data_IF_178884671801
#
_entry.id   IF_178884671801
#
_cell.length_a   1.000
_cell.length_b   1.000
_cell.length_c   1.000
_cell.angle_alpha   90.00
_cell.angle_beta   90.00
_cell.angle_gamma   90.00
#
_symmetry.space_group_name_H-M   'P 1'
#
loop_
_entity.id
_entity.type
_entity.pdbx_description
1 polymer ?
#
# COMPACT_ATOMS: atom_id res chain seq x y z
N UNK A 1 73.96 30.45 -9.90
CA UNK A 1 74.38 30.73 -8.58
C UNK A 1 74.09 31.47 -7.89
N UNK A 2 75.33 33.08 -8.09
CA UNK A 2 74.95 33.95 -7.78
C UNK A 2 73.77 34.56 -7.25
N UNK A 3 72.82 34.57 -8.24
CA UNK A 3 70.98 35.12 -8.16
C UNK A 3 70.88 34.64 -7.50
N UNK A 4 70.87 33.59 -7.04
CA UNK A 4 69.63 32.39 -5.88
C UNK A 4 70.21 33.12 -4.76
N UNK A 5 71.45 32.81 -4.35
CA UNK A 5 71.99 33.58 -2.85
C UNK A 5 71.46 34.85 -2.85
N UNK A 6 71.23 35.61 -3.72
CA UNK A 6 71.09 37.17 -3.58
C UNK A 6 69.39 37.68 -3.37
N UNK A 7 68.77 36.50 -3.66
CA UNK A 7 67.10 36.63 -3.74
C UNK A 7 66.81 35.71 -2.04
N UNK A 8 67.79 34.96 -1.74
CA UNK A 8 67.53 34.38 -0.41
C UNK A 8 67.90 35.48 0.58
N UNK A 9 69.24 35.91 0.33
CA UNK A 9 69.42 37.03 1.59
C UNK A 9 68.68 38.65 1.33
N UNK A 10 67.57 38.76 0.15
CA UNK A 10 66.98 39.73 -0.19
C UNK A 10 65.68 39.10 1.06
N UNK A 11 65.07 37.74 0.41
CA UNK A 11 63.80 37.23 1.02
C UNK A 11 63.90 37.03 2.82
N UNK A 12 65.33 36.78 2.87
CA UNK A 12 65.53 36.81 4.74
C UNK A 12 65.96 38.19 5.55
N UNK A 13 66.13 38.78 4.37
CA UNK A 13 66.21 40.38 5.37
C UNK A 13 64.40 40.94 5.07
N UNK A 14 63.63 41.01 4.26
CA UNK A 14 62.18 40.97 3.97
C UNK A 14 61.79 40.58 5.31
N UNK A 15 62.03 38.96 5.39
CA UNK A 15 61.25 38.16 6.77
C UNK A 15 61.40 38.72 7.93
N UNK A 16 62.84 39.18 7.84
CA UNK A 16 63.11 39.61 9.18
C UNK A 16 62.84 41.33 9.57
N UNK A 17 62.35 41.70 8.53
CA UNK A 17 62.22 43.07 8.68
C UNK A 17 60.40 43.03 8.76
N UNK A 18 60.12 42.26 7.99
CA UNK A 18 58.12 41.78 8.39
C UNK A 18 58.05 41.45 9.91
N UNK A 19 58.90 40.75 10.37
CA UNK A 19 59.24 39.88 11.36
C UNK A 19 58.96 41.44 12.86
N UNK A 20 60.31 42.21 12.45
CA UNK A 20 60.30 43.30 13.36
C UNK A 20 59.00 44.20 13.26
N UNK A 21 58.55 44.41 12.22
CA UNK A 21 57.77 44.81 11.94
C UNK A 21 56.12 44.42 12.88
N UNK A 22 55.95 42.97 12.82
CA UNK A 22 55.04 42.21 13.28
C UNK A 22 55.30 42.33 14.85
N UNK A 23 56.15 41.56 15.06
CA UNK A 23 56.39 42.10 16.70
C UNK A 23 56.42 42.92 17.50
N UNK A 24 56.42 44.16 17.32
CA UNK A 24 55.95 46.18 17.49
C UNK A 24 54.69 46.83 17.19
N UNK A 25 54.16 45.52 16.52
CA UNK A 25 52.56 46.20 15.72
C UNK A 25 51.54 46.85 17.16
N UNK A 26 51.71 47.99 17.19
CA UNK A 26 50.60 48.79 18.72
C UNK A 26 49.25 49.42 17.85
N UNK A 27 48.48 48.66 17.82
CA UNK A 27 46.86 49.43 16.85
C UNK A 27 46.41 50.34 17.86
N UNK A 28 46.88 49.93 18.96
CA UNK A 28 46.15 51.43 20.12
C UNK A 28 46.77 52.50 21.10
N UNK A 29 48.18 52.45 20.74
CA UNK A 29 48.87 53.38 20.86
C UNK A 29 50.39 53.80 20.21
N UNK A 30 50.76 54.79 19.09
CA UNK A 30 51.54 54.88 18.41
C UNK A 30 52.83 55.83 18.73
N UNK A 31 52.37 56.98 19.93
CA UNK A 31 52.84 57.97 20.06
C UNK A 31 53.44 58.58 21.83
N UNK A 32 53.17 57.50 22.50
CA UNK A 32 53.27 57.54 23.91
C UNK A 32 54.49 57.42 24.27
N UNK A 33 55.48 58.73 25.27
CA UNK A 33 56.34 58.21 25.61
C UNK A 33 56.54 57.40 26.95
N UNK A 34 55.46 57.01 27.48
CA UNK A 34 55.24 56.24 28.86
C UNK A 34 55.45 54.69 27.99
N UNK A 35 56.38 54.22 28.76
CA UNK A 35 57.28 52.36 28.37
C UNK A 35 55.65 51.61 28.88
N UNK A 36 55.49 51.94 29.79
CA UNK A 36 54.22 50.87 30.56
C UNK A 36 53.50 51.03 29.13
N UNK A 37 52.82 52.55 28.82
CA UNK A 37 51.62 52.52 27.85
C UNK A 37 51.63 51.87 26.75
N UNK A 38 53.29 52.12 26.12
CA UNK A 38 53.32 51.10 24.91
C UNK A 38 53.45 49.39 25.23
N UNK A 39 53.89 49.29 26.42
CA UNK A 39 53.38 47.76 27.03
C UNK A 39 52.49 47.12 26.81
N UNK A 40 51.22 47.85 27.62
CA UNK A 40 49.96 47.18 27.75
C UNK A 40 49.54 47.57 26.34
N UNK A 41 49.72 48.33 24.84
CA UNK A 41 49.12 48.15 23.73
C UNK A 41 49.70 47.41 23.06
N UNK A 42 50.99 46.97 23.20
CA UNK A 42 51.65 45.76 22.36
C UNK A 42 50.71 44.40 22.87
N UNK A 43 50.72 43.81 24.19
CA UNK A 43 49.89 43.41 24.93
C UNK A 43 48.36 43.22 24.56
N UNK A 44 47.45 43.99 24.22
CA UNK A 44 46.33 44.53 23.94
C UNK A 44 46.04 43.92 22.46
N UNK A 45 47.11 44.71 21.51
CA UNK A 45 47.11 44.07 20.30
C UNK A 45 47.29 42.86 19.74
N UNK A 46 48.24 42.31 20.30
CA UNK A 46 48.53 40.28 20.73
C UNK A 46 46.92 39.98 20.84
N UNK A 47 46.56 40.09 21.94
CA UNK A 47 45.27 39.15 22.78
C UNK A 47 44.20 39.80 21.22
N UNK A 48 43.80 40.99 20.82
CA UNK A 48 42.73 41.62 20.22
C UNK A 48 43.37 40.40 18.80
N UNK A 49 44.50 40.49 18.30
CA UNK A 49 44.42 39.38 16.90
C UNK A 49 44.38 37.87 17.14
N UNK A 50 44.62 37.36 18.63
CA UNK A 50 44.24 36.11 18.82
C UNK A 50 42.39 35.98 19.05
N UNK A 51 42.17 36.76 19.39
CA UNK A 51 40.47 36.98 19.59
C UNK A 51 40.11 37.23 18.30
N UNK A 52 40.27 37.95 17.18
CA UNK A 52 39.42 37.85 16.20
C UNK A 52 40.01 36.37 15.34
N UNK A 53 41.28 36.05 15.10
CA UNK A 53 41.56 34.75 15.06
C UNK A 53 40.62 33.75 15.31
N UNK A 54 40.33 33.13 17.03
CA UNK A 54 39.47 32.40 16.79
C UNK A 54 37.93 32.73 16.43
N UNK A 55 37.77 34.12 16.64
CA UNK A 55 36.37 34.14 16.17
C UNK A 55 35.96 33.52 14.77
N UNK A 56 37.09 34.09 13.52
CA UNK A 56 36.86 33.74 12.47
C UNK A 56 36.87 32.14 12.10
N UNK A 57 37.92 31.60 13.06
CA UNK A 57 37.69 30.08 12.97
C UNK A 57 36.59 29.65 13.54
N UNK A 58 36.18 29.57 14.63
CA UNK A 58 34.63 29.22 15.15
C UNK A 58 34.02 29.46 14.14
N UNK A 59 33.47 30.66 13.40
CA UNK A 59 32.69 30.81 11.99
C UNK A 59 32.35 30.54 10.91
N UNK A 60 33.92 30.00 10.87
CA UNK A 60 34.07 28.81 9.93
C UNK A 60 33.86 27.39 10.08
N UNK A 61 34.04 27.03 10.59
CA UNK A 61 33.99 25.78 11.48
C UNK A 61 32.37 25.88 11.53
N UNK A 62 31.12 26.40 12.13
CA UNK A 62 30.20 26.70 12.46
C UNK A 62 29.38 26.09 10.95
N UNK A 63 30.18 27.53 10.47
CA UNK A 63 29.60 27.61 9.01
C UNK A 63 29.42 26.11 8.13
N UNK A 64 30.96 25.05 8.12
CA UNK A 64 30.69 23.90 7.40
C UNK A 64 30.68 22.74 8.17
N UNK A 65 29.52 22.53 9.28
CA UNK A 65 29.08 21.64 9.86
C UNK A 65 27.13 22.09 10.04
N UNK A 66 26.96 23.55 9.40
CA UNK A 66 25.74 23.52 9.14
C UNK A 66 25.45 23.22 8.03
N UNK A 67 23.99 23.00 8.19
CA UNK A 67 22.84 22.82 6.90
C UNK A 67 22.34 23.82 6.56
N UNK A 68 22.24 24.38 5.32
CA UNK A 68 20.78 24.88 4.70
C UNK A 68 19.42 23.85 4.42
N UNK A 69 18.39 24.23 4.60
CA UNK A 69 17.19 23.89 3.98
C UNK A 69 16.84 24.40 2.90
N UNK A 70 16.54 24.50 2.26
CA UNK A 70 16.09 24.28 0.24
C UNK A 70 14.61 24.09 0.19
N UNK A 71 13.92 25.19 -0.10
CA UNK A 71 12.73 24.87 -0.80
C UNK A 71 12.68 24.92 -2.11
N UNK A 72 12.79 24.23 -2.63
CA UNK A 72 12.19 24.43 -4.51
C UNK A 72 11.10 24.25 -4.93
N UNK A 73 10.18 24.95 -5.66
CA UNK A 73 8.87 24.58 -6.12
C UNK A 73 8.84 25.09 -7.58
N UNK A 74 8.14 23.82 -8.37
CA UNK A 74 7.83 23.64 -9.63
C UNK A 74 6.07 24.47 -9.93
N UNK A 75 5.90 25.36 -11.01
CA UNK A 75 4.45 25.32 -10.87
C UNK A 75 4.00 24.94 -11.72
N UNK A 76 2.94 24.37 -11.82
CA UNK A 76 2.33 23.79 -13.02
C UNK A 76 2.72 22.38 -13.98
N UNK A 77 3.61 21.44 -13.28
CA UNK A 77 4.40 20.79 -13.90
C UNK A 77 3.19 19.97 -14.76
N UNK A 78 4.01 19.44 -16.12
CA UNK A 78 3.22 18.33 -16.78
C UNK A 78 3.22 17.12 -16.61
N UNK A 79 2.60 16.50 -16.92
CA UNK A 79 3.09 14.79 -16.32
C UNK A 79 4.56 14.16 -16.44
N UNK A 80 4.86 14.40 -17.77
CA UNK A 80 6.22 13.98 -18.16
C UNK A 80 7.15 14.86 -17.49
N UNK A 81 6.80 16.21 -17.08
CA UNK A 81 7.97 16.54 -15.86
C UNK A 81 7.85 16.50 -14.88
N UNK A 82 6.61 15.88 -13.98
CA UNK A 82 6.28 15.31 -12.80
C UNK A 82 7.18 13.89 -12.91
N UNK A 83 7.04 13.25 -13.70
CA UNK A 83 7.79 11.85 -14.31
C UNK A 83 9.84 12.39 -13.33
N UNK A 84 9.96 12.91 -14.25
CA UNK A 84 11.42 13.31 -14.61
C UNK A 84 11.91 13.90 -12.81
N UNK A 85 11.03 14.85 -12.45
CA UNK A 85 11.13 15.11 -11.34
C UNK A 85 11.34 14.42 -9.95
N UNK A 86 10.39 13.17 -10.06
CA UNK A 86 10.43 11.97 -9.57
C UNK A 86 11.43 11.03 -9.75
N UNK A 87 11.88 11.02 -10.86
CA UNK A 87 12.91 10.24 -10.78
C UNK A 87 14.38 11.00 -9.88
N UNK A 88 14.53 12.45 -9.71
CA UNK A 88 14.96 13.59 -9.30
C UNK A 88 15.27 12.97 -7.94
N UNK A 89 14.25 13.48 -7.20
CA UNK A 89 13.65 13.84 -5.80
C UNK A 89 12.88 13.18 -5.07
N UNK A 90 12.17 12.06 -5.79
CA UNK A 90 11.54 10.45 -5.31
C UNK A 90 10.54 10.87 -4.02
N UNK A 91 10.67 10.60 -2.99
CA UNK A 91 9.72 10.88 -2.14
C UNK A 91 9.63 12.10 -1.35
N UNK A 92 10.90 13.05 -1.41
CA UNK A 92 10.72 14.16 -1.11
C UNK A 92 10.05 15.22 -1.92
N UNK A 93 9.82 14.95 -3.19
CA UNK A 93 8.68 15.64 -4.05
C UNK A 93 7.28 15.63 -3.81
N UNK A 94 6.56 16.55 -3.31
CA UNK A 94 5.66 17.03 -2.64
C UNK A 94 4.57 17.78 -3.66
N UNK A 95 3.73 16.89 -4.46
CA UNK A 95 2.56 17.55 -5.47
C UNK A 95 1.00 17.65 -4.87
N UNK A 96 0.73 18.62 -4.33
CA UNK A 96 -0.69 18.88 -3.83
C UNK A 96 -1.52 18.94 -4.67
N UNK A 97 -2.37 18.06 -5.00
CA UNK A 97 -3.80 18.20 -5.98
C UNK A 97 -5.01 18.77 -5.65
N UNK A 98 -4.59 19.76 -6.82
CA UNK A 98 -5.80 20.41 -7.13
C UNK A 98 -7.52 20.45 -7.24
N UNK A 99 -7.83 19.07 -6.88
CA UNK A 99 -9.05 18.25 -6.24
C UNK A 99 -8.58 17.29 -5.45
N UNK A 100 -9.33 17.30 -4.22
CA UNK A 100 -8.86 16.02 -3.07
C UNK A 100 -9.99 14.96 -3.51
N UNK A 101 -11.07 15.27 -4.25
CA UNK A 101 -12.17 13.93 -4.64
C UNK A 101 -11.90 14.14 -6.24
N UNK A 102 -11.28 12.48 -6.49
CA UNK A 102 -11.39 11.94 -7.70
C UNK A 102 -12.21 11.23 -8.19
N UNK A 103 -13.27 11.45 -8.91
CA UNK A 103 -14.17 10.08 -9.19
C UNK A 103 -13.50 9.41 -9.80
N UNK A 104 -13.49 7.62 -9.37
CA UNK A 104 -13.07 6.36 -10.09
C UNK A 104 -13.21 6.69 -11.49
N UNK A 105 -14.47 6.45 -12.10
CA UNK A 105 -14.47 6.44 -13.09
C UNK A 105 -13.65 7.25 -14.17
N UNK A 106 -13.50 7.99 -13.97
CA UNK A 106 -12.43 9.01 -14.60
C UNK A 106 -11.17 8.21 -14.91
N UNK A 107 -10.41 7.48 -13.70
CA UNK A 107 -9.13 6.74 -14.70
C UNK A 107 -9.58 5.32 -14.26
N UNK A 108 -10.41 4.60 -14.32
CA UNK A 108 -10.81 2.86 -13.92
C UNK A 108 -11.54 2.37 -14.55
N UNK A 109 -11.92 1.58 -14.78
CA UNK A 109 -12.45 0.81 -16.44
C UNK A 109 -12.33 -0.49 -15.63
N UNK A 110 -13.86 -1.43 -15.83
CA UNK A 110 -14.24 -3.06 -15.64
C UNK A 110 -14.61 -3.23 -16.40
N UNK A 111 -13.95 -4.90 -17.04
CA UNK A 111 -14.64 -5.33 -18.26
C UNK A 111 -14.52 -6.79 -17.84
N UNK A 112 -15.60 -7.40 -17.05
CA UNK A 112 -15.44 -8.62 -16.63
C UNK A 112 -16.19 -9.24 -17.30
N UNK A 113 -15.14 -10.73 -18.02
CA UNK A 113 -15.76 -11.97 -18.58
C UNK A 113 -15.87 -12.85 -17.59
N UNK A 114 -17.56 -13.46 -17.36
CA UNK A 114 -18.29 -14.41 -17.30
C UNK A 114 -18.33 -15.38 -17.81
N UNK A 115 -18.44 -16.80 -17.62
CA UNK A 115 -18.05 -17.78 -18.12
C UNK A 115 -19.10 -18.66 -19.35
N UNK A 116 -18.41 -18.93 -19.94
CA UNK A 116 -19.02 -18.54 -21.54
C UNK A 116 -20.74 -19.56 -21.48
N UNK A 117 -20.88 -20.17 -20.40
CA UNK A 117 -22.61 -20.65 -20.19
C UNK A 117 -23.21 -19.53 -20.43
N UNK A 118 -22.74 -18.25 -19.83
CA UNK A 118 -23.53 -16.72 -19.58
C UNK A 118 -23.76 -16.23 -20.89
N UNK A 119 -23.34 -16.78 -22.14
CA UNK A 119 -23.81 -16.31 -23.70
C UNK A 119 -23.98 -17.23 -24.43
N UNK A 120 -24.35 -18.40 -23.95
CA UNK A 120 -24.18 -19.75 -24.52
C UNK A 120 -25.95 -19.76 -24.94
N UNK A 121 -26.23 -20.53 -26.47
CA UNK A 121 -27.65 -20.88 -26.46
C UNK A 121 -28.69 -21.50 -25.06
N UNK A 122 -27.76 -22.06 -24.04
CA UNK A 122 -28.26 -23.18 -23.30
C UNK A 122 -29.23 -22.13 -21.78
N UNK A 123 -29.00 -20.84 -21.81
CA UNK A 123 -29.66 -19.82 -21.04
C UNK A 123 -30.69 -19.27 -21.83
N UNK A 124 -30.67 -19.14 -23.23
CA UNK A 124 -31.69 -18.50 -23.44
C UNK A 124 -33.03 -19.05 -23.45
N UNK A 125 -34.04 -18.09 -23.21
CA UNK A 125 -35.45 -18.56 -23.19
C UNK A 125 -36.20 -19.64 -24.14
N UNK A 126 -35.49 -19.32 -25.67
CA UNK A 126 -35.73 -20.35 -26.57
C UNK A 126 -35.27 -21.50 -26.29
N UNK A 127 -34.54 -21.84 -25.54
CA UNK A 127 -34.25 -22.71 -25.21
C UNK A 127 -34.44 -23.59 -24.38
N UNK A 128 -34.82 -23.20 -23.33
CA UNK A 128 -35.89 -23.97 -21.57
C UNK A 128 -36.40 -24.37 -21.92
N UNK A 129 -37.70 -22.69 -22.39
CA UNK A 129 -39.03 -23.01 -22.58
C UNK A 129 -39.66 -24.30 -23.76
N UNK A 130 -38.57 -24.53 -24.67
CA UNK A 130 -39.44 -25.56 -25.58
C UNK A 130 -38.87 -27.10 -24.85
N UNK A 131 -38.05 -27.23 -24.12
CA UNK A 131 -38.17 -28.27 -22.96
C UNK A 131 -39.41 -28.96 -22.89
N UNK A 132 -40.16 -29.92 -23.42
CA UNK A 132 -41.42 -30.63 -22.28
C UNK A 132 -41.21 -31.15 -21.54
N UNK A 133 -42.47 -30.63 -20.41
CA UNK A 133 -42.52 -31.28 -18.95
C UNK A 133 -42.90 -32.40 -19.34
N UNK A 134 -42.32 -33.29 -19.23
CA UNK A 134 -42.59 -34.91 -19.10
C UNK A 134 -42.75 -35.32 -17.93
N UNK A 135 -44.46 -36.08 -17.41
CA UNK A 135 -44.54 -36.31 -16.62
C UNK A 135 -44.51 -37.84 -16.28
N UNK A 136 -43.50 -38.34 -15.82
CA UNK A 136 -43.18 -39.55 -15.76
C UNK A 136 -43.70 -40.14 -14.18
N UNK A 137 -43.98 -41.91 -14.43
CA UNK A 137 -44.29 -42.40 -13.38
C UNK A 137 -43.37 -42.11 -11.57
N UNK A 138 -43.98 -42.62 -10.41
CA UNK A 138 -44.19 -41.82 -9.34
C UNK A 138 -42.55 -42.36 -8.93
N UNK A 139 -41.90 -43.19 -9.63
CA UNK A 139 -40.82 -44.05 -8.80
C UNK A 139 -39.45 -43.29 -9.02
N UNK A 140 -39.30 -42.47 -10.37
CA UNK A 140 -38.03 -42.58 -11.09
C UNK A 140 -38.05 -40.85 -10.96
N UNK A 141 -37.22 -39.87 -10.70
CA UNK A 141 -36.80 -38.71 -11.14
C UNK A 141 -36.26 -38.53 -12.61
N UNK A 142 -37.30 -38.22 -13.45
CA UNK A 142 -36.37 -38.03 -15.26
C UNK A 142 -36.27 -36.62 -15.49
N UNK A 143 -34.83 -36.99 -15.76
CA UNK A 143 -34.28 -35.38 -16.18
C UNK A 143 -35.06 -34.36 -17.05
N UNK A 144 -36.34 -35.09 -17.77
CA UNK A 144 -37.01 -34.20 -18.56
C UNK A 144 -38.51 -33.34 -17.79
N UNK A 145 -38.58 -34.33 -16.57
CA UNK A 145 -39.27 -33.54 -15.52
C UNK A 145 -38.84 -31.96 -15.57
N UNK A 146 -37.26 -31.89 -15.15
CA UNK A 146 -36.83 -30.65 -14.77
C UNK A 146 -36.15 -30.07 -15.56
N UNK A 147 -35.97 -30.69 -16.82
CA UNK A 147 -34.55 -29.80 -17.70
C UNK A 147 -35.29 -28.31 -17.91
N UNK A 148 -36.29 -27.88 -18.26
CA UNK A 148 -36.69 -26.65 -18.74
C UNK A 148 -36.00 -25.82 -16.94
N UNK A 149 -36.31 -25.65 -16.05
CA UNK A 149 -36.20 -25.41 -14.62
C UNK A 149 -34.50 -25.64 -14.76
N UNK A 150 -33.74 -26.60 -14.83
CA UNK A 150 -32.29 -26.80 -14.83
C UNK A 150 -31.62 -25.92 -15.85
N UNK A 151 -32.08 -25.63 -17.00
CA UNK A 151 -31.37 -24.45 -17.92
C UNK A 151 -31.82 -22.94 -17.38
N UNK A 152 -33.13 -22.96 -16.73
CA UNK A 152 -33.79 -21.34 -16.61
C UNK A 152 -33.04 -21.14 -15.46
N UNK A 153 -32.59 -22.03 -14.11
CA UNK A 153 -31.73 -21.52 -13.33
C UNK A 153 -30.01 -21.82 -13.56
N UNK A 154 -29.98 -21.96 -14.42
CA UNK A 154 -28.65 -21.46 -14.80
C UNK A 154 -28.95 -20.30 -15.77
N UNK A 155 -29.42 -19.87 -16.29
CA UNK A 155 -29.46 -18.56 -16.94
C UNK A 155 -29.71 -17.28 -16.02
N UNK A 156 -30.74 -17.94 -14.42
CA UNK A 156 -30.95 -16.92 -13.51
C UNK A 156 -29.58 -16.54 -12.59
N UNK A 157 -28.38 -17.56 -12.17
CA UNK A 157 -26.79 -17.75 -11.85
C UNK A 157 -26.33 -16.69 -12.88
N UNK A 158 -26.46 -16.79 -14.14
CA UNK A 158 -25.46 -15.49 -14.99
C UNK A 158 -26.22 -14.44 -14.96
N UNK A 159 -27.62 -14.15 -14.66
CA UNK A 159 -28.08 -12.75 -13.95
C UNK A 159 -27.81 -12.22 -13.07
N UNK A 160 -27.96 -13.06 -12.15
CA UNK A 160 -27.71 -12.89 -11.16
C UNK A 160 -26.37 -12.36 -10.86
N UNK A 161 -25.26 -13.26 -11.28
CA UNK A 161 -24.34 -12.54 -11.16
C UNK A 161 -23.51 -11.14 -11.77
N UNK A 162 -24.10 -11.21 -13.27
CA UNK A 162 -23.71 -9.84 -14.08
C UNK A 162 -24.20 -8.88 -13.08
N UNK A 163 -25.56 -8.75 -12.35
CA UNK A 163 -25.88 -7.98 -12.01
C UNK A 163 -25.64 -7.33 -10.56
N UNK A 164 -25.30 -8.24 -9.91
CA UNK A 164 -24.46 -8.28 -8.44
C UNK A 164 -22.97 -7.69 -8.64
N UNK A 165 -22.30 -8.41 -10.00
CA UNK A 165 -20.75 -7.44 -10.71
C UNK A 165 -21.02 -6.08 -11.27
N UNK A 166 -22.13 -5.78 -12.33
CA UNK A 166 -22.19 -4.79 -12.48
C UNK A 166 -22.94 -3.31 -11.60
N UNK A 167 -23.38 -4.08 -10.30
CA UNK A 167 -24.62 -3.07 -9.52
C UNK A 167 -23.09 -2.67 -8.73
N UNK A 168 -22.23 -3.57 -8.66
CA UNK A 168 -20.57 -3.61 -7.41
C UNK A 168 -20.17 -2.61 -8.23
N UNK A 169 -19.92 -2.67 -9.54
CA UNK A 169 -18.73 -2.16 -9.93
C UNK A 169 -18.99 -0.41 -9.95
N UNK A 170 -20.48 -0.20 -10.60
CA UNK A 170 -21.11 0.81 -11.29
C UNK A 170 -21.28 1.68 -9.78
N UNK A 171 -21.64 0.81 -8.37
CA UNK A 171 -20.99 1.57 -7.14
C UNK A 171 -19.50 2.23 -6.87
N UNK A 172 -18.99 1.05 -6.94
CA UNK A 172 -17.11 1.97 -6.73
C UNK A 172 -17.00 2.99 -7.74
N UNK A 173 -17.48 2.85 -9.22
CA UNK A 173 -16.90 3.92 -10.45
C UNK A 173 -17.60 5.47 -9.82
N UNK A 174 -18.90 4.76 -8.88
CA UNK A 174 -19.36 6.15 -8.90
C UNK A 174 -18.96 6.99 -7.62
N UNK A 175 -18.03 6.50 -6.79
CA UNK A 175 -17.65 6.82 -5.61
C UNK A 175 -16.04 7.64 -5.95
N UNK A 176 -15.61 8.48 -5.08
CA UNK A 176 -14.12 9.43 -4.99
C UNK A 176 -13.25 8.52 -4.67
N UNK A 177 -12.13 9.02 -5.34
CA UNK A 177 -10.72 8.51 -4.58
C UNK A 177 -10.19 9.48 -3.75
N UNK A 178 -9.76 9.93 -2.71
CA UNK A 178 -9.61 10.54 -1.42
C UNK A 178 -8.51 10.47 -1.70
N UNK A 179 -7.22 12.23 -2.02
CA UNK A 179 -6.15 12.14 -1.65
C UNK A 179 -5.92 13.56 -1.59
N UNK A 180 -4.80 14.29 -0.62
CA UNK A 180 -4.44 15.44 -0.36
C UNK A 180 -3.40 15.84 -1.85
N UNK A 181 -2.57 15.09 -2.22
CA UNK A 181 -1.15 14.70 -2.48
C UNK A 181 -1.18 13.35 -3.50
N UNK A 182 -0.57 14.29 -5.14
CA UNK A 182 -0.64 12.94 -5.95
C UNK A 182 0.70 11.73 -5.70
N UNK A 183 0.03 10.83 -5.58
CA UNK A 183 0.80 9.67 -4.96
C UNK A 183 1.96 9.15 -6.59
N UNK A 184 2.84 8.56 -5.44
CA UNK A 184 4.03 8.04 -6.76
C UNK A 184 3.10 6.80 -7.06
N UNK A 185 4.03 6.40 -8.32
CA UNK A 185 2.98 5.10 -9.38
C UNK A 185 2.84 3.98 -8.38
N UNK A 186 4.23 3.57 -7.60
CA UNK A 186 4.01 2.55 -6.95
C UNK A 186 2.58 2.43 -5.72
N UNK A 187 2.70 3.91 -5.28
CA UNK A 187 1.40 3.77 -3.95
C UNK A 187 0.58 3.77 -4.86
N UNK A 188 0.15 4.74 -5.67
CA UNK A 188 -1.43 4.38 -6.59
C UNK A 188 -1.74 2.84 -6.81
N UNK A 189 -0.50 2.28 -7.92
CA UNK A 189 -0.80 0.88 -8.20
C UNK A 189 -1.30 -0.07 -7.05
N UNK A 190 -0.76 0.12 -5.97
CA UNK A 190 -0.16 -0.62 -4.76
C UNK A 190 -2.12 -0.44 -4.11
N UNK A 191 -2.39 0.55 -3.95
CA UNK A 191 -3.71 1.44 -3.66
C UNK A 191 -5.13 0.37 -4.29
N UNK A 192 -4.58 1.03 -5.63
CA UNK A 192 -5.95 0.33 -6.46
C UNK A 192 -5.82 -1.19 -6.79
N UNK A 193 -4.91 -1.77 -6.44
CA UNK A 193 -5.25 -3.26 -6.55
C UNK A 193 -5.60 -3.50 -5.25
N UNK A 194 -5.05 -3.18 -4.33
CA UNK A 194 -5.71 -3.29 -2.37
C UNK A 194 -7.48 -2.99 -2.74
N UNK A 195 -8.07 -1.75 -3.20
CA UNK A 195 -9.20 -1.40 -3.30
C UNK A 195 -10.09 -2.13 -4.41
N UNK A 196 -9.26 -2.61 -5.07
CA UNK A 196 -10.09 -3.14 -6.36
C UNK A 196 -10.59 -5.13 -5.88
N UNK A 197 -9.35 -5.13 -5.18
CA UNK A 197 -9.52 -6.66 -4.05
C UNK A 197 -10.37 -6.52 -3.01
N UNK A 198 -10.63 -5.74 -2.24
CA UNK A 198 -11.52 -5.41 -1.45
C UNK A 198 -12.69 -5.29 -2.08
N UNK A 199 -13.29 -4.84 -3.21
CA UNK A 199 -14.23 -4.78 -4.06
C UNK A 199 -14.54 -6.08 -4.57
N UNK A 200 -13.54 -7.16 -5.13
CA UNK A 200 -14.00 -8.59 -5.32
C UNK A 200 -14.68 -8.70 -4.41
N UNK A 201 -13.38 -9.49 -3.68
CA UNK A 201 -13.52 -10.03 -2.07
C UNK A 201 -15.40 -9.56 -1.33
N UNK A 202 -15.78 -8.24 -1.43
CA UNK A 202 -17.11 -7.92 -0.38
C UNK A 202 -18.01 -8.41 -1.74
N UNK A 203 -17.65 -8.67 -2.84
CA UNK A 203 -18.76 -8.41 -3.97
C UNK A 203 -19.49 -10.06 -3.81
N UNK A 204 -18.12 -10.60 -3.72
CA UNK A 204 -17.86 -12.08 -3.60
C UNK A 204 -18.85 -12.83 -2.11
N UNK A 205 -18.50 -11.93 -1.14
CA UNK A 205 -19.20 -12.42 -0.15
C UNK A 205 -20.74 -11.94 0.04
N UNK A 206 -20.85 -11.12 -0.24
CA UNK A 206 -22.67 -10.89 -1.23
C UNK A 206 -23.07 -11.22 -1.56
N UNK A 207 -22.94 -11.73 -2.79
CA UNK A 207 -23.30 -12.64 -3.20
C UNK A 207 -23.54 -13.96 -2.86
N UNK A 208 -22.70 -14.74 -2.12
CA UNK A 208 -22.44 -15.76 -1.52
C UNK A 208 -24.06 -15.49 -0.66
N UNK A 209 -23.80 -14.13 0.51
CA UNK A 209 -24.65 -13.89 1.53
C UNK A 209 -25.89 -14.26 0.78
N UNK A 210 -26.68 -13.32 -0.14
CA UNK A 210 -27.60 -13.18 -0.44
C UNK A 210 -28.35 -14.97 -1.23
N UNK A 211 -27.45 -15.49 -1.72
CA UNK A 211 -27.83 -17.32 -2.58
C UNK A 211 -28.06 -17.75 -1.10
N UNK A 212 -27.25 -17.96 0.03
CA UNK A 212 -27.69 -18.58 1.58
C UNK A 212 -28.57 -18.28 1.80
N UNK A 213 -29.26 -16.95 2.09
CA UNK A 213 -30.35 -16.66 2.48
C UNK A 213 -31.55 -16.78 1.72
N UNK A 214 -31.49 -17.29 0.33
CA UNK A 214 -32.25 -17.88 -0.32
C UNK A 214 -32.53 -18.86 -0.30
N UNK A 215 -31.36 -19.85 0.23
CA UNK A 215 -31.58 -21.14 0.03
C UNK A 215 -32.39 -21.69 1.59
N UNK A 216 -31.32 -20.68 2.52
CA UNK A 216 -32.24 -21.01 4.11
C UNK A 216 -33.69 -20.52 4.14
N UNK A 217 -34.30 -19.34 3.50
CA UNK A 217 -35.22 -19.17 3.50
C UNK A 217 -36.46 -20.32 2.76
N UNK A 218 -35.90 -20.85 1.53
CA UNK A 218 -36.65 -21.84 1.22
C UNK A 218 -36.72 -23.21 1.89
N UNK A 219 -35.71 -23.47 2.72
CA UNK A 219 -35.83 -24.63 2.95
C UNK A 219 -36.85 -24.44 4.72
N UNK A 220 -36.60 -23.59 5.21
CA UNK A 220 -37.53 -23.22 6.53
C UNK A 220 -38.56 -22.95 6.14
N UNK A 221 -39.08 -22.71 4.99
CA UNK A 221 -40.62 -22.10 4.66
C UNK A 221 -41.18 -23.38 4.06
N UNK A 222 -40.15 -24.68 4.00
CA UNK A 222 -40.88 -25.90 3.06
C UNK A 222 -41.44 -25.92 1.95
N UNK A 223 -40.66 -24.44 1.08
CA UNK A 223 -41.35 -24.29 -0.08
C UNK A 223 -41.48 -25.73 -0.96
N UNK A 224 -42.56 -25.97 -1.59
CA UNK A 224 -42.53 -27.22 -2.58
C UNK A 224 -42.29 -27.10 -3.67
N UNK A 225 -40.90 -27.59 -3.97
CA UNK A 225 -40.23 -26.88 -5.44
C UNK A 225 -41.15 -28.10 -6.72
N UNK A 226 -41.12 -27.75 -7.53
CA UNK A 226 -41.68 -27.93 -8.82
C UNK A 226 -41.50 -29.36 -9.30
N UNK A 227 -40.33 -29.71 -8.70
CA UNK A 227 -39.73 -30.84 -8.88
C UNK A 227 -40.36 -32.10 -8.45
N UNK A 228 -41.51 -31.89 -7.05
CA UNK A 228 -41.73 -32.45 -6.30
C UNK A 228 -41.28 -33.74 -5.75
N UNK A 229 -39.68 -33.28 -5.56
CA UNK A 229 -38.38 -34.12 -5.38
C UNK A 229 -38.61 -33.96 -3.31
N UNK A 230 -38.62 -32.58 -2.87
CA UNK A 230 -38.85 -32.30 -1.48
C UNK A 230 -40.31 -33.07 -1.07
N UNK A 231 -41.24 -32.83 -1.97
CA UNK A 231 -42.67 -33.28 -1.27
C UNK A 231 -43.42 -33.61 -1.96
N UNK A 232 -44.10 -34.51 -2.07
CA UNK A 232 -45.19 -35.16 -3.10
C UNK A 232 -46.65 -34.48 -2.42
N UNK A 233 -47.35 -34.14 -3.32
CA UNK A 233 -48.65 -33.55 -3.23
C UNK A 233 -49.75 -34.84 -3.13
N UNK A 234 -49.98 -35.49 -2.20
CA UNK A 234 -51.51 -36.21 -2.17
C UNK A 234 -52.56 -35.62 -1.93
N UNK A 235 -53.81 -35.56 -2.99
CA UNK A 235 -55.19 -35.31 -2.75
C UNK A 235 -55.70 -36.81 -1.92
N UNK A 236 -55.79 -36.69 -0.79
CA UNK A 236 -56.50 -38.01 0.27
C UNK A 236 -57.94 -37.81 0.25
N UNK A 237 -59.19 -38.54 0.18
CA UNK A 237 -60.47 -38.63 0.49
C UNK A 237 -60.55 -39.26 2.00
N UNK A 238 -60.67 -38.44 2.61
CA UNK A 238 -61.05 -39.23 4.12
C UNK A 238 -62.85 -39.63 4.47
N UNK A 239 -62.77 -40.64 4.31
CA UNK A 239 -64.26 -41.00 4.40
C UNK A 239 -64.69 -41.10 6.10
N UNK A 240 -65.41 -40.04 6.50
CA UNK A 240 -65.89 -39.77 7.91
C UNK A 240 -67.00 -41.07 7.69
N UNK A 241 -67.28 -42.22 9.30
CA UNK A 241 -68.37 -42.54 9.47
C UNK A 241 -70.15 -42.48 9.09
N UNK A 242 -70.14 -40.79 9.26
CA UNK A 242 -71.18 -40.19 8.44
C UNK A 242 -71.39 -40.13 7.31
N UNK A 243 -70.40 -40.54 6.15
CA UNK A 243 -70.42 -40.43 4.95
C UNK A 243 -70.37 -38.77 4.17
N UNK A 244 -69.92 -38.35 5.11
CA UNK A 244 -69.21 -36.88 4.76
C UNK A 244 -67.59 -37.66 4.03
N UNK A 245 -67.22 -36.38 2.77
CA UNK A 245 -65.93 -36.61 2.42
C UNK A 245 -65.30 -35.72 2.78
N UNK A 246 -64.34 -35.68 3.28
CA UNK A 246 -63.49 -34.75 3.54
C UNK A 246 -62.17 -34.62 2.27
N UNK A 247 -61.61 -33.62 2.09
CA UNK A 247 -60.63 -33.86 0.34
C UNK A 247 -59.30 -33.09 1.46
N UNK A 248 -58.27 -33.70 1.48
CA UNK A 248 -57.05 -32.79 2.38
C UNK A 248 -55.55 -33.22 1.20
N UNK A 249 -55.06 -31.94 1.48
CA UNK A 249 -53.22 -32.32 0.82
C UNK A 249 -52.62 -32.92 1.61
N UNK A 250 -52.63 -34.68 1.65
CA UNK A 250 -51.36 -34.66 2.41
C UNK A 250 -50.02 -34.70 1.60
N UNK A 251 -48.66 -34.11 2.83
CA UNK A 251 -47.72 -33.86 2.27
C UNK A 251 -46.63 -35.00 2.77
N UNK A 252 -46.18 -35.56 1.69
CA UNK A 252 -45.61 -36.82 1.52
C UNK A 252 -43.96 -36.87 1.61
N UNK A 253 -43.25 -37.50 1.94
CA UNK A 253 -41.34 -37.50 1.99
C UNK A 253 -41.48 -38.03 0.43
N UNK A 254 -40.58 -37.77 -0.34
CA UNK A 254 -40.38 -38.22 -1.69
C UNK A 254 -39.60 -40.02 -1.59
N UNK A 255 -39.56 -41.06 -1.38
CA UNK A 255 -38.59 -42.04 -1.87
C UNK A 255 -37.93 -41.71 -2.60
N UNK A 256 -36.28 -41.23 -2.72
CA UNK A 256 -35.40 -41.01 -3.80
C UNK A 256 -34.00 -42.02 -3.38
N UNK A 257 -33.38 -42.85 -4.23
CA UNK A 257 -32.54 -43.32 -3.93
C UNK A 257 -30.60 -42.55 -4.29
N UNK A 258 -30.18 -42.38 -3.47
CA UNK A 258 -28.75 -41.39 -3.66
C UNK A 258 -27.81 -42.25 -4.85
N UNK A 259 -26.72 -41.54 -5.30
CA UNK A 259 -25.30 -41.86 -6.14
C UNK A 259 -25.14 -43.81 -5.83
N UNK A 260 -25.28 -43.69 -4.09
CA UNK A 260 -24.80 -45.43 -3.81
C UNK A 260 -26.35 -46.24 -3.76
N UNK A 261 -27.37 -45.66 -4.04
CA UNK A 261 -28.34 -46.77 -4.11
C UNK A 261 -29.36 -46.30 -2.56
N UNK A 262 -28.60 -45.70 -1.74
CA UNK A 262 -29.09 -45.74 -0.10
C UNK A 262 -30.30 -44.51 -0.49
N UNK A 263 -31.01 -45.23 0.94
CA UNK A 263 -32.67 -43.98 0.78
C UNK A 263 -32.20 -42.59 1.41
N UNK A 264 -32.71 -41.63 0.27
CA UNK A 264 -32.55 -40.50 0.46
C UNK A 264 -33.89 -39.83 0.51
N UNK A 265 -34.23 -38.62 1.62
CA UNK A 265 -35.11 -37.93 2.25
C UNK A 265 -34.66 -36.80 2.07
N UNK A 266 -35.03 -35.52 1.01
CA UNK A 266 -35.11 -34.40 0.75
C UNK A 266 -35.90 -33.69 2.30
N UNK A 267 -36.53 -33.97 2.99
CA UNK A 267 -37.25 -33.44 3.39
C UNK A 267 -36.41 -33.48 5.12
N UNK A 268 -35.07 -33.96 5.32
CA UNK A 268 -34.51 -34.61 6.28
C UNK A 268 -32.69 -34.15 6.06
N UNK A 269 -32.21 -35.13 4.91
CA UNK A 269 -31.17 -34.38 4.37
C UNK A 269 -31.29 -33.53 3.02
N UNK A 270 -31.08 -32.52 3.00
CA UNK A 270 -31.14 -31.35 1.76
C UNK A 270 -29.53 -31.83 0.80
N UNK A 271 -28.54 -32.38 1.51
CA UNK A 271 -27.61 -32.61 0.63
C UNK A 271 -27.37 -33.62 -0.19
N UNK A 272 -27.91 -34.50 -0.10
CA UNK A 272 -28.26 -35.89 -0.50
C UNK A 272 -28.14 -35.56 -2.32
N UNK A 273 -27.11 -36.19 -3.16
CA UNK A 273 -26.78 -36.21 -4.34
C UNK A 273 -28.19 -37.28 -5.27
N UNK A 274 -28.78 -36.73 -5.90
CA UNK A 274 -29.38 -38.19 -6.69
C UNK A 274 -29.32 -38.26 -8.52
N UNK A 275 -29.22 -39.48 -8.37
CA UNK A 275 -28.90 -39.90 -9.87
C UNK A 275 -30.21 -39.42 -11.17
N UNK A 276 -30.26 -38.49 -11.49
CA UNK A 276 -31.30 -38.27 -12.45
C UNK A 276 -31.14 -39.43 -13.06
N UNK A 277 -32.66 -40.49 -13.33
CA UNK A 277 -32.65 -41.12 -14.58
C UNK A 277 -33.18 -40.68 -15.83
N UNK A 278 -33.09 -41.05 -16.91
CA UNK A 278 -33.61 -40.90 -18.20
C UNK A 278 -33.67 -42.02 -18.80
N UNK A 279 -35.00 -42.71 -19.29
CA UNK A 279 -35.58 -43.62 -19.89
C UNK A 279 -36.22 -42.93 -21.05
N UNK A 280 -35.99 -43.14 -22.06
CA UNK A 280 -36.60 -43.37 -23.53
C UNK A 280 -37.26 -44.21 -23.17
N UNK A 281 -38.85 -44.00 -23.08
CA UNK A 281 -39.67 -44.83 -23.62
C UNK A 281 -39.91 -45.18 -25.01
N UNK A 282 -39.50 -45.52 -25.35
CA UNK A 282 -39.57 -46.67 -26.46
C UNK A 282 -40.25 -47.92 -25.95
N UNK A 283 -41.60 -48.42 -26.02
CA UNK A 283 -42.24 -49.61 -25.99
C UNK A 283 -41.34 -50.74 -26.47
N UNK A 284 -40.17 -51.25 -27.22
CA UNK A 284 -39.82 -52.02 -27.60
C UNK A 284 -37.88 -51.88 -27.16
N UNK A 285 -37.29 -50.99 -26.08
CA UNK A 285 -36.08 -51.16 -25.47
C UNK A 285 -35.90 -49.99 -24.91
N UNK A 286 -35.96 -51.02 -23.31
CA UNK A 286 -35.66 -50.66 -22.09
C UNK A 286 -34.29 -49.91 -22.02
N UNK A 287 -33.61 -48.79 -22.48
CA UNK A 287 -32.66 -48.65 -22.35
C UNK A 287 -32.57 -47.07 -21.60
N UNK A 288 -31.60 -47.44 -20.07
CA UNK A 288 -31.88 -46.24 -19.59
C UNK A 288 -30.39 -45.55 -19.82
N UNK A 289 -30.30 -44.18 -19.62
CA UNK A 289 -28.82 -43.67 -20.06
C UNK A 289 -28.76 -42.73 -18.81
N UNK A 290 -27.75 -42.12 -18.68
CA UNK A 290 -26.94 -41.09 -17.51
C UNK A 290 -26.47 -40.40 -18.37
N UNK A 291 -27.22 -38.66 -18.37
CA UNK A 291 -26.52 -37.75 -19.24
C UNK A 291 -25.21 -37.33 -17.91
N UNK A 292 -24.02 -37.34 -18.89
CA UNK A 292 -23.23 -37.35 -18.20
C UNK A 292 -22.65 -35.87 -17.55
N UNK A 293 -22.48 -35.85 -16.19
CA UNK A 293 -22.47 -34.74 -15.39
C UNK A 293 -23.51 -33.84 -15.27
N UNK A 294 -25.13 -34.76 -15.55
CA UNK A 294 -25.90 -33.78 -14.96
C UNK A 294 -26.86 -34.93 -13.69
N UNK A 295 -26.66 -34.45 -12.90
CA UNK A 295 -27.30 -34.61 -11.50
C UNK A 295 -28.48 -33.91 -10.81
N UNK A 296 -29.21 -35.31 -10.19
CA UNK A 296 -30.17 -34.08 -9.08
C UNK A 296 -30.34 -34.24 -7.96
N UNK A 297 -30.64 -33.05 -7.81
CA UNK A 297 -30.41 -32.75 -6.14
C UNK A 297 -32.04 -32.52 -5.37
N UNK A 298 -31.92 -32.23 -3.97
CA UNK A 298 -33.28 -31.82 -3.51
C UNK A 298 -34.48 -30.96 -3.86
N UNK A 299 -33.33 -30.01 -4.31
CA UNK A 299 -33.79 -28.53 -5.28
C UNK A 299 -33.47 -28.40 -6.71
N UNK A 300 -33.91 -27.38 -7.38
CA UNK A 300 -33.63 -27.48 -8.89
C UNK A 300 -31.80 -26.96 -8.59
N UNK A 301 -32.04 -25.76 -7.98
CA UNK A 301 -30.61 -25.38 -7.44
C UNK A 301 -29.50 -26.35 -7.38
N UNK A 302 -29.91 -27.08 -5.95
CA UNK A 302 -29.03 -28.17 -5.79
C UNK A 302 -28.90 -29.39 -6.76
N UNK A 303 -29.45 -29.74 -7.80
CA UNK A 303 -29.18 -30.54 -8.82
C UNK A 303 -28.20 -29.61 -9.89
N UNK A 304 -28.33 -28.60 -10.05
CA UNK A 304 -27.38 -27.48 -10.74
C UNK A 304 -26.11 -27.23 -10.01
N UNK A 305 -25.92 -27.47 -9.04
CA UNK A 305 -24.58 -26.92 -8.25
C UNK A 305 -23.97 -28.34 -8.06
N UNK A 306 -24.99 -29.84 -8.28
CA UNK A 306 -24.25 -30.94 -7.88
C UNK A 306 -23.76 -31.42 -9.96
N UNK A 307 -23.81 -30.76 -10.44
CA UNK A 307 -23.83 -30.95 -11.68
C UNK A 307 -22.75 -30.32 -12.51
N UNK A 308 -22.12 -30.74 -13.36
CA UNK A 308 -20.97 -30.19 -14.26
C UNK A 308 -21.77 -29.67 -15.75
N UNK A 309 -20.94 -29.25 -16.67
CA UNK A 309 -21.14 -28.99 -18.20
C UNK A 309 -20.43 -29.35 -19.24
N UNK A 310 -19.67 -30.57 -18.58
CA UNK A 310 -18.99 -31.78 -19.45
C UNK A 310 -20.23 -32.41 -20.61
N UNK A 311 -22.15 -32.75 -20.43
CA UNK A 311 -22.40 -32.91 -21.43
C UNK A 311 -22.41 -31.74 -22.47
N UNK A 312 -22.75 -30.25 -22.11
CA UNK A 312 -22.39 -29.22 -22.66
C UNK A 312 -21.30 -29.12 -24.18
N UNK A 313 -20.44 -29.38 -23.75
CA UNK A 313 -18.97 -29.77 -24.21
C UNK A 313 -19.10 -30.34 -25.36
N UNK A 314 -20.17 -31.90 -25.40
CA UNK A 314 -19.97 -33.04 -26.01
C UNK A 314 -21.27 -32.83 -27.52
N UNK A 315 -20.88 -32.71 -28.96
CA UNK A 315 -22.13 -32.97 -29.23
C UNK A 315 -22.70 -34.01 -29.35
N UNK A 316 -22.42 -34.98 -29.02
CA UNK A 316 -23.35 -36.50 -29.21
C UNK A 316 -23.70 -36.31 -27.50
N UNK A 317 -23.32 -35.93 -26.61
CA UNK A 317 -24.55 -35.34 -25.31
C UNK A 317 -26.14 -34.56 -26.13
N UNK A 318 -25.51 -33.94 -26.67
CA UNK A 318 -26.41 -32.55 -26.74
C UNK A 318 -27.45 -33.36 -27.69
N UNK A 319 -26.96 -33.94 -29.12
CA UNK A 319 -27.62 -34.90 -29.82
C UNK A 319 -28.42 -36.13 -28.84
N UNK A 320 -28.29 -36.79 -27.91
CA UNK A 320 -29.08 -37.03 -26.84
C UNK A 320 -30.55 -36.19 -26.54
N UNK A 321 -29.39 -35.21 -26.21
CA UNK A 321 -30.90 -34.14 -25.30
C UNK A 321 -31.65 -33.87 -26.01
N UNK A 322 -31.67 -33.69 -27.71
CA UNK A 322 -32.29 -33.70 -28.80
C UNK A 322 -32.99 -34.45 -29.15
N UNK A 323 -32.35 -35.59 -29.00
CA UNK A 323 -33.55 -36.76 -29.24
C UNK A 323 -34.48 -37.11 -28.10
N UNK A 324 -33.93 -36.95 -26.88
CA UNK A 324 -35.03 -37.12 -25.31
C UNK A 324 -36.37 -35.81 -25.62
N UNK A 325 -36.11 -34.51 -26.79
CA UNK A 325 -36.74 -33.50 -26.58
C UNK A 325 -37.70 -33.84 -27.36
N UNK A 326 -37.49 -34.87 -28.05
CA UNK A 326 -38.30 -35.69 -29.60
C UNK A 326 -39.10 -34.96 -30.67
N UNK A 327 -39.70 -33.43 -29.95
CA UNK A 327 -41.10 -32.92 -30.93
C UNK A 327 -40.19 -31.46 -31.07
N UNK A 328 -38.92 -31.22 -31.03
CA UNK A 328 -38.69 -29.55 -31.29
C UNK A 328 -37.88 -29.66 -32.69
N UNK A 329 -38.75 -30.02 -33.82
CA UNK A 329 -37.61 -28.77 -35.03
C UNK A 329 -38.00 -27.55 -34.35
N UNK A 330 -36.35 -27.22 -34.50
CA UNK A 330 -36.13 -25.73 -35.03
C UNK A 330 -35.47 -25.06 -33.69
N UNK A 331 -34.58 -25.99 -32.88
CA UNK A 331 -33.01 -25.25 -32.31
C UNK A 331 -32.01 -25.67 -32.40
N UNK A 332 -31.93 -25.59 -33.30
CA UNK A 332 -30.09 -25.36 -33.20
C UNK A 332 -28.91 -24.62 -32.37
N UNK A 333 -28.79 -25.84 -30.79
CA UNK A 333 -28.23 -25.25 -29.63
C UNK A 333 -26.55 -25.74 -30.02
N UNK A 334 -25.65 -24.82 -29.77
CA UNK A 334 -24.46 -25.21 -30.57
C UNK A 334 -23.55 -25.89 -29.42
N UNK A 335 -22.64 -26.58 -29.25
CA UNK A 335 -22.11 -26.97 -28.42
C UNK A 335 -21.11 -25.73 -27.71
N UNK A 336 -20.80 -25.73 -25.87
CA UNK A 336 -19.80 -25.08 -25.68
C UNK A 336 -18.71 -25.09 -26.49
N UNK A 337 -18.12 -24.23 -26.11
CA UNK A 337 -16.28 -23.73 -27.07
C UNK A 337 -15.13 -24.51 -26.27
N UNK A 338 -14.62 -25.64 -25.94
CA UNK A 338 -13.61 -26.29 -25.83
C UNK A 338 -11.73 -25.67 -26.09
N UNK A 339 -12.25 -24.99 -26.75
CA UNK A 339 -11.26 -23.92 -27.47
C UNK A 339 -11.01 -23.01 -26.28
N UNK A 340 -12.34 -21.81 -25.95
CA UNK A 340 -12.39 -20.79 -25.28
C UNK A 340 -11.44 -21.12 -24.15
N UNK A 341 -10.31 -19.98 -23.95
CA UNK A 341 -9.55 -20.23 -22.59
C UNK A 341 -10.28 -19.90 -21.17
N UNK A 342 -10.49 -21.05 -20.67
CA UNK A 342 -11.33 -21.08 -19.57
C UNK A 342 -10.32 -21.03 -17.75
N UNK A 343 -10.41 -20.79 -16.64
CA UNK A 343 -10.01 -21.04 -16.05
C UNK A 343 -10.47 -22.43 -15.31
N UNK A 344 -11.84 -23.33 -15.92
CA UNK A 344 -12.97 -24.09 -15.28
C UNK A 344 -12.43 -25.45 -16.34
N UNK A 345 -11.93 -26.70 -16.25
CA UNK A 345 -12.48 -27.57 -16.74
C UNK A 345 -13.87 -28.11 -16.88
N UNK A 346 -14.14 -29.22 -18.00
CA UNK A 346 -15.64 -29.14 -18.29
C UNK A 346 -16.16 -30.31 -17.25
N UNK A 347 -15.47 -30.61 -16.59
CA UNK A 347 -15.88 -31.49 -15.34
C UNK A 347 -16.05 -30.66 -13.70
N UNK A 348 -16.11 -29.59 -14.01
CA UNK A 348 -15.68 -28.72 -12.91
C UNK A 348 -17.38 -28.81 -12.71
N UNK A 349 -17.68 -28.95 -10.97
CA UNK A 349 -19.10 -28.61 -10.41
C UNK A 349 -19.55 -27.11 -11.02
N UNK A 350 -20.64 -27.18 -11.09
CA UNK A 350 -21.23 -25.59 -11.23
C UNK A 350 -21.46 -24.97 -10.26
N UNK A 351 -21.69 -25.51 -8.79
CA UNK A 351 -21.53 -24.86 -7.69
C UNK A 351 -19.94 -23.78 -7.49
N UNK A 352 -18.85 -24.63 -7.66
CA UNK A 352 -17.58 -23.89 -7.78
C UNK A 352 -17.46 -22.64 -9.08
N UNK A 353 -17.91 -23.18 -9.95
CA UNK A 353 -18.47 -21.83 -10.77
C UNK A 353 -19.43 -20.47 -10.47
N UNK A 354 -20.30 -21.15 -9.27
CA UNK A 354 -20.84 -20.03 -9.25
C UNK A 354 -20.58 -19.56 -7.73
N UNK A 355 -19.60 -20.33 -7.01
CA UNK A 355 -19.41 -19.47 -6.02
C UNK A 355 -17.64 -18.25 -6.25
N UNK A 356 -17.24 -18.62 -7.33
CA UNK A 356 -16.47 -17.31 -8.48
C UNK A 356 -17.47 -16.36 -8.89
N UNK A 357 -18.50 -16.53 -9.01
CA UNK A 357 -19.48 -15.69 -9.15
C UNK A 357 -19.51 -15.69 -10.55
N UNK A 358 -19.55 -17.06 -11.27
CA UNK A 358 -19.59 -17.08 -12.72
C UNK A 358 -18.68 -16.90 -13.37
N UNK A 359 -17.74 -15.82 -13.15
CA UNK A 359 -16.68 -15.08 -13.51
C UNK A 359 -15.13 -16.27 -13.87
N UNK A 360 -14.79 -15.62 -15.24
CA UNK A 360 -13.56 -16.20 -15.75
C UNK A 360 -12.45 -15.20 -15.54
N UNK A 361 -12.68 -14.20 -15.94
CA UNK A 361 -11.70 -12.95 -15.82
C UNK A 361 -12.48 -11.67 -15.18
N UNK A 362 -11.97 -11.22 -14.16
CA UNK A 362 -12.32 -9.81 -13.74
C UNK A 362 -11.71 -8.50 -14.95
N UNK A 363 -10.62 -8.46 -15.59
CA UNK A 363 -10.92 -7.73 -16.50
C UNK A 363 -10.60 -6.14 -16.26
N UNK A 364 -9.76 -5.56 -15.39
CA UNK A 364 -9.80 -4.07 -14.71
C UNK A 364 -8.76 -3.11 -15.31
N UNK A 365 -8.65 -2.06 -15.49
CA UNK A 365 -7.40 -1.46 -16.04
C UNK A 365 -8.11 -0.13 -15.34
N UNK A 366 -6.38 0.73 -15.05
CA UNK A 366 -6.74 2.18 -14.61
C UNK A 366 -5.66 3.33 -15.02
N UNK A 367 -5.84 4.16 -15.07
CA UNK A 367 -4.46 5.18 -15.82
C UNK A 367 -3.88 5.87 -14.80
N UNK A 368 -2.87 5.56 -14.18
CA UNK A 368 -2.22 6.75 -13.69
C UNK A 368 -1.80 8.16 -13.61
N UNK A 369 -1.80 8.06 -15.31
CA UNK A 369 -1.56 9.42 -16.25
C UNK A 369 -2.68 10.13 -16.58
N UNK A 370 -4.52 9.42 -16.28
CA UNK A 370 -5.11 10.23 -16.26
C UNK A 370 -5.85 10.16 -14.93
N UNK A 371 -5.40 9.56 -13.71
CA UNK A 371 -5.20 9.77 -12.55
C UNK A 371 -4.50 11.12 -12.15
N UNK A 372 -3.60 11.36 -12.80
CA UNK A 372 -2.24 12.53 -12.97
C UNK A 372 -2.77 13.79 -13.17
N UNK A 373 -3.97 13.66 -14.24
CA UNK A 373 -4.80 15.17 -15.10
C UNK A 373 -5.89 15.56 -14.13
N UNK A 374 -6.34 14.50 -13.58
CA UNK A 374 -8.03 14.69 -12.80
C UNK A 374 -7.11 15.33 -11.90
N UNK A 375 -5.81 14.72 -10.91
CA UNK A 375 -5.08 15.27 -9.97
C UNK A 375 -5.27 16.98 -10.26
N UNK A 376 -4.52 17.01 -11.18
CA UNK A 376 -4.02 18.57 -11.81
C UNK A 376 -2.68 19.11 -10.81
N UNK A 377 -1.87 18.66 -10.24
CA UNK A 377 -0.93 19.49 -9.69
C UNK A 377 -0.45 20.67 -9.71
N UNK A 378 -0.70 22.12 -8.95
CA UNK A 378 -0.68 23.39 -9.40
C UNK A 378 0.25 23.74 -9.29
N UNK A 379 1.39 23.29 -8.35
CA UNK A 379 2.73 23.61 -8.18
C UNK A 379 2.88 21.50 -7.19
N UNK A 380 4.99 21.65 -7.49
CA UNK A 380 5.23 20.55 -6.79
C UNK A 380 6.38 21.09 -5.88
N UNK A 381 6.67 20.81 -4.85
CA UNK A 381 7.91 21.51 -4.00
C UNK A 381 8.83 20.18 -3.59
N UNK A 382 10.12 20.74 -3.48
CA UNK A 382 10.76 19.60 -2.69
C UNK A 382 11.88 20.22 -1.43
N UNK A 383 11.66 19.65 -0.14
CA UNK A 383 12.45 20.52 0.94
C UNK A 383 13.80 19.64 1.02
N UNK A 384 14.79 20.16 0.69
CA UNK A 384 16.20 18.93 1.24
C UNK A 384 17.26 19.90 1.44
N UNK A 385 17.95 19.08 2.45
CA UNK A 385 19.39 20.05 3.09
C UNK A 385 20.42 20.29 2.41
N UNK A 386 21.27 20.95 1.68
CA UNK A 386 22.54 21.26 1.37
C UNK A 386 23.57 22.09 2.29
N UNK A 387 24.77 21.61 1.79
CA UNK A 387 25.92 22.22 2.62
C UNK A 387 25.50 24.35 2.11
N UNK A 388 25.67 24.87 3.26
CA UNK A 388 25.90 26.30 2.92
C UNK A 388 26.92 26.75 1.58
N UNK A 389 27.09 27.31 1.07
CA UNK A 389 27.53 28.06 0.25
C UNK A 389 28.81 28.87 0.45
N UNK A 390 30.20 28.67 -0.10
CA UNK A 390 31.63 29.30 0.41
C UNK A 390 30.92 30.63 0.01
N UNK A 391 30.71 31.51 -0.80
CA UNK A 391 30.06 32.43 -1.04
C UNK A 391 29.69 33.26 -0.09
N UNK A 392 28.06 32.75 0.43
CA UNK A 392 27.41 32.60 1.71
C UNK A 392 28.73 33.10 3.01
N UNK A 393 29.27 32.04 2.60
CA UNK A 393 30.32 32.10 4.19
C UNK A 393 31.26 33.50 4.08
N UNK A 394 31.90 33.79 2.92
CA UNK A 394 32.56 35.13 2.79
C UNK A 394 31.64 36.06 2.84
N UNK A 395 30.62 36.39 2.49
CA UNK A 395 30.14 37.41 2.66
C UNK A 395 29.45 37.79 4.04
N UNK A 396 28.99 36.55 4.92
CA UNK A 396 28.40 36.80 6.31
C UNK A 396 29.99 37.27 7.01
N UNK A 397 31.18 36.37 6.99
CA UNK A 397 32.60 36.88 7.57
C UNK A 397 32.86 38.07 7.68
N UNK A 398 32.66 38.60 5.70
CA UNK A 398 32.93 40.26 5.83
C UNK A 398 31.83 41.08 6.52
N UNK A 399 30.87 40.95 6.46
CA UNK A 399 29.50 41.71 7.02
C UNK A 399 29.51 41.49 9.01
N UNK A 400 30.32 40.52 9.20
CA UNK A 400 30.72 40.16 10.84
C UNK A 400 31.77 40.92 10.77
N UNK A 401 32.89 40.76 10.83
CA UNK A 401 34.83 41.73 10.94
C UNK A 401 34.22 43.04 11.38
N UNK A 402 33.01 43.99 10.28
CA UNK A 402 32.88 45.24 11.07
C UNK A 402 32.53 45.43 12.55
N UNK A 403 31.72 44.95 12.91
CA UNK A 403 31.08 44.29 14.65
C UNK A 403 31.94 44.46 15.03
N UNK A 404 33.02 43.33 14.84
CA UNK A 404 33.60 42.34 15.87
C UNK A 404 35.12 43.31 16.14
N UNK A 405 34.87 43.83 15.47
CA UNK A 405 36.65 44.75 15.22
C UNK A 405 36.31 45.71 16.10
N UNK A 406 35.29 46.68 16.09
CA UNK A 406 34.78 47.61 17.45
C UNK A 406 35.09 47.01 18.89
N UNK A 407 34.17 45.56 18.87
CA UNK A 407 33.86 45.41 20.01
C UNK A 407 35.03 44.56 20.55
N UNK A 408 35.85 44.13 19.80
CA UNK A 408 37.35 44.08 20.28
C UNK A 408 38.10 44.68 20.65
N UNK A 409 38.28 45.85 19.86
CA UNK A 409 39.05 47.17 20.15
C UNK A 409 38.91 47.40 21.19
N UNK A 410 37.46 47.45 21.61
CA UNK A 410 37.55 48.14 23.01
C UNK A 410 37.25 47.45 24.45
N UNK A 411 37.29 45.94 24.23
CA UNK A 411 37.70 45.16 25.00
C UNK A 411 38.90 44.20 25.27
N UNK A 412 39.65 43.96 24.44
CA UNK A 412 41.12 43.86 24.40
C UNK A 412 41.70 44.56 25.37
N UNK A 413 41.76 46.11 25.54
CA UNK A 413 43.00 47.10 26.41
C UNK A 413 42.64 46.86 27.90
N UNK A 414 40.87 46.65 27.60
CA UNK A 414 40.09 46.23 29.18
C UNK A 414 40.73 45.01 29.82
N UNK A 415 40.26 44.03 29.17
CA UNK A 415 41.11 42.62 29.35
C UNK A 415 42.77 42.52 29.77
N UNK A 416 43.39 43.29 29.21
CA UNK A 416 44.62 43.37 30.01
C UNK A 416 45.03 44.29 30.69
N UNK A 417 44.09 45.18 31.09
CA UNK A 417 44.26 45.98 32.24
C UNK A 417 43.94 45.24 33.41
N UNK A 418 42.55 44.45 33.17
CA UNK A 418 42.41 43.48 34.13
C UNK A 418 43.42 42.18 34.61
N UNK A 419 43.62 41.77 33.69
CA UNK A 419 44.47 40.22 33.40
C UNK A 419 45.59 41.05 34.62
N UNK A 420 46.50 42.08 34.21
CA UNK A 420 47.20 42.59 34.58
C UNK A 420 47.04 43.36 36.04
N UNK A 421 46.33 43.82 36.42
CA UNK A 421 46.14 43.97 37.87
C UNK A 421 45.56 43.07 38.53
N UNK A 422 45.23 41.55 38.09
CA UNK A 422 45.33 39.98 38.83
C UNK A 422 46.95 39.89 39.15
N UNK A 423 47.48 40.10 37.95
CA UNK A 423 48.71 39.09 38.26
C UNK A 423 49.90 40.35 38.81
N UNK A 424 49.49 41.48 39.31
CA UNK A 424 49.91 42.29 40.09
C UNK A 424 49.65 41.74 41.94
N UNK A 425 48.31 41.48 41.65
CA UNK A 425 47.89 41.27 43.26
C UNK A 425 48.06 39.87 43.51
N UNK A 426 48.62 38.94 42.57
CA UNK A 426 48.95 37.49 42.79
C UNK A 426 50.35 37.78 42.91
N UNK A 427 51.19 38.81 42.68
CA UNK A 427 52.69 38.21 43.18
C UNK A 427 52.62 39.35 44.05
N UNK A 428 51.91 39.90 44.51
CA UNK A 428 52.03 41.16 45.76
C UNK A 428 51.60 39.72 47.16
N UNK A 429 50.59 38.73 46.35
CA UNK A 429 50.84 37.76 47.76
C UNK A 429 51.33 36.94 47.49
N UNK A 430 52.33 36.71 46.80
CA UNK A 430 53.11 35.63 46.76
C UNK A 430 54.89 36.34 47.67
N UNK A 431 54.71 37.62 47.84
CA UNK A 431 55.54 38.23 48.23
C UNK A 431 55.75 38.32 50.14
N UNK A 432 54.12 38.39 50.09
CA UNK A 432 54.16 38.10 51.72
C UNK A 432 53.96 36.78 52.25
N UNK A 433 54.47 35.83 51.40
CA UNK A 433 54.58 34.50 52.20
C UNK A 433 56.03 34.00 52.50
N UNK A 434 57.20 35.03 52.34
CA UNK A 434 58.35 34.22 52.91
C UNK A 434 58.51 35.22 54.42
N UNK A 435 58.54 33.77 55.33
CA UNK A 435 59.51 34.34 56.91
C UNK A 435 60.88 34.26 56.78
N UNK A 436 61.35 35.41 57.11
CA UNK A 436 62.90 35.21 57.40
C UNK A 436 63.57 33.73 58.29
N UNK A 437 64.20 32.76 57.62
CA UNK A 437 65.17 32.22 58.20
C UNK A 437 66.37 31.91 56.92
N UNK A 438 67.35 32.26 57.73
CA UNK A 438 69.13 32.15 57.39
C UNK A 438 69.60 31.48 56.98
N UNK A 439 70.35 31.27 55.71
CA UNK A 439 71.77 30.39 55.07
C UNK A 439 71.69 29.94 53.95
N UNK A 440 73.06 30.55 53.41
CA UNK A 440 73.60 29.58 52.85
C UNK A 440 73.56 29.28 50.92
N UNK A 441 74.19 29.59 50.24
CA UNK A 441 74.87 28.63 48.85
C UNK A 441 74.18 28.36 47.93
N UNK A 442 74.93 28.50 46.77
CA UNK A 442 74.79 28.05 45.17
C UNK A 442 73.59 27.61 45.00
N UNK A 443 73.47 28.51 43.50
CA UNK A 443 74.06 27.73 41.76
C UNK A 443 72.41 27.04 41.74
N UNK A 444 71.85 27.78 40.76
CA UNK A 444 71.60 27.17 39.34
C UNK A 444 69.72 27.68 38.85
N UNK A 445 70.73 28.20 37.55
CA UNK A 445 69.61 29.05 36.94
C UNK A 445 69.19 27.90 36.09
N UNK A 446 67.85 26.94 36.10
CA UNK A 446 67.44 26.70 35.20
C UNK A 446 65.62 26.81 35.05
N UNK A 447 65.46 27.28 33.83
CA UNK A 447 64.22 26.61 33.22
C UNK A 447 62.49 26.05 33.66
N UNK A 448 61.74 26.89 33.29
CA UNK A 448 60.36 26.28 32.47
C UNK A 448 59.70 25.87 33.49
N UNK A 449 58.52 26.17 34.12
CA UNK A 449 57.36 25.27 34.68
C UNK A 449 56.35 26.63 34.18
N UNK A 450 55.17 26.19 33.67
CA UNK A 450 54.39 26.54 33.03
C UNK A 450 53.32 26.10 32.41
N UNK A 451 53.39 24.85 32.07
CA UNK A 451 52.22 23.87 31.49
C UNK A 451 52.43 22.64 32.65
N UNK A 452 52.05 22.69 33.31
CA UNK A 452 51.35 20.65 33.77
C UNK A 452 50.71 21.69 35.22
N UNK A 453 49.46 20.58 35.10
CA UNK A 453 47.78 20.74 35.94
C UNK A 453 47.21 21.87 35.04
N UNK A 454 46.57 21.07 34.15
CA UNK A 454 45.07 21.33 34.11
C UNK A 454 44.35 20.02 32.72
N UNK A 455 45.17 19.03 32.65
CA UNK A 455 44.43 18.04 31.94
C UNK A 455 45.13 16.76 32.41
N UNK A 456 44.32 16.18 33.65
CA UNK A 456 44.28 14.67 33.49
C UNK A 456 43.03 14.33 34.76
N UNK A 457 42.00 14.46 34.69
CA UNK A 457 40.93 13.46 34.92
C UNK A 457 39.33 13.98 34.14
N UNK A 458 39.46 12.88 33.00
CA UNK A 458 38.23 12.53 32.46
C UNK A 458 38.82 11.39 31.12
N UNK A 459 39.27 10.50 31.32
CA UNK A 459 39.26 9.16 30.29
C UNK A 459 39.69 8.06 30.62
N UNK A 460 38.50 7.34 31.24
CA UNK A 460 38.42 5.96 31.18
C UNK A 460 37.11 5.25 31.95
N UNK A 461 35.69 5.04 31.28
CA UNK A 461 34.63 4.02 31.52
C UNK A 461 33.89 3.72 30.48
N UNK A 462 34.28 2.84 29.91
CA UNK A 462 33.59 1.75 28.56
C UNK A 462 32.99 0.75 29.82
N UNK A 463 31.88 0.63 29.23
CA UNK A 463 30.99 -0.79 29.32
C UNK A 463 30.67 -0.56 30.50
N UNK A 464 29.14 -0.83 31.00
CA UNK A 464 28.15 -2.33 31.45
C UNK A 464 26.64 -1.72 31.78
N UNK A 465 25.86 -2.34 30.38
CA UNK A 465 24.90 -2.14 30.69
C UNK A 465 24.22 -3.35 31.40
N UNK A 466 23.52 -3.84 32.57
CA UNK A 466 22.10 -3.94 31.89
C UNK A 466 20.72 -3.51 32.94
N UNK A 467 19.57 -3.23 32.28
CA UNK A 467 18.52 -3.68 32.63
C UNK A 467 17.32 -2.69 34.24
N UNK A 468 16.37 -2.68 33.53
CA UNK A 468 15.09 -2.55 34.43
C UNK A 468 14.93 -1.14 34.87
N UNK A 469 13.82 0.08 35.43
CA UNK A 469 12.26 -0.46 34.80
C UNK A 469 11.41 0.67 35.17
N UNK A 470 10.14 0.56 34.22
CA UNK A 470 9.36 1.12 33.81
C UNK A 470 8.75 2.71 34.30
N UNK A 471 8.55 2.89 32.73
CA UNK A 471 7.10 3.77 32.70
C UNK A 471 6.77 3.43 31.73
#
# INVERSE_FOLDING_TARGET
>A
MLLDEISRSLLSKVFRKLERSLVNINIYNRHSRDRTRVYHGVLSTWLYIILLLLSVLMLVLFSNLSNQTINETFSNPTFKQYTKLYETYSTKLICPCSQLLIPYRSFTEFQVRLHQICSSDFIQSSWYERLPPMSFSRRQIHFLSVASSYFQTLATFCNFANETINGASQRFLATNFVNRHFLSNHSFVFTMNSLINQLIMSTRADFHYKMSLTTVSMHSNYYVSNMRVNADLRLEVLSNSTGHYEVIIGVYTPHIYDMKGQNCFCTRDWSCPVNFQINLHNWLTDIDWQLEGIYGGCTIIDSVFKSSMICLFKKSCLTRLRILANMLEFVSVKPLDSELPSRYSSNTLIEKIFDEMMVEDWNYSYSYEQFYHKCQPKSCSVTYERKINIIYIITFIVSLIGGINIILRMISPIIIKIILKLMAKVKRNRITQIPMIQQENHRKLFHTNLFYYEFKELQCFAATNPSNILL
#
